data_IF_328106109212
#
_entry.id   IF_328106109212
#
_cell.length_a   1.000
_cell.length_b   1.000
_cell.length_c   1.000
_cell.angle_alpha   90.00
_cell.angle_beta   90.00
_cell.angle_gamma   90.00
#
_symmetry.space_group_name_H-M   'P 1'
#
loop_
_entity.id
_entity.type
_entity.pdbx_description
1 polymer ?
#
# COMPACT_ATOMS: atom_id res chain seq x y z
N UNK A 1 -13.61 12.97 8.75
CA UNK A 1 -13.47 13.60 7.29
C UNK A 1 -14.75 13.97 6.51
N UNK A 2 -15.58 13.24 6.39
CA UNK A 2 -16.97 13.16 5.90
C UNK A 2 -17.70 14.50 6.08
N UNK A 3 -17.75 14.96 7.85
CA UNK A 3 -18.54 15.87 7.91
C UNK A 3 -18.01 17.31 7.65
N UNK A 4 -16.38 16.94 7.48
CA UNK A 4 -16.19 18.36 7.01
C UNK A 4 -16.28 18.82 5.62
N UNK A 5 -16.34 17.60 4.46
CA UNK A 5 -16.73 18.06 3.26
C UNK A 5 -18.05 18.28 2.74
N UNK A 6 -18.75 18.01 3.71
CA UNK A 6 -20.72 18.47 4.53
C UNK A 6 -20.69 19.93 4.59
N UNK A 7 -19.68 20.31 5.55
CA UNK A 7 -19.79 21.82 6.46
C UNK A 7 -18.78 22.60 5.14
N UNK A 8 -18.07 22.18 4.45
CA UNK A 8 -17.79 23.06 3.39
C UNK A 8 -18.63 23.00 2.06
N UNK A 9 -18.97 22.35 1.87
CA UNK A 9 -20.19 21.93 0.56
C UNK A 9 -21.30 22.96 1.08
N UNK A 10 -21.57 23.02 2.02
CA UNK A 10 -22.44 23.84 2.55
C UNK A 10 -22.27 25.59 2.69
N UNK A 11 -21.29 25.32 3.56
CA UNK A 11 -20.53 26.94 3.22
C UNK A 11 -20.17 27.91 1.77
N UNK A 12 -19.72 26.84 1.14
CA UNK A 12 -19.29 27.48 -0.36
C UNK A 12 -20.73 27.88 -1.04
N UNK A 13 -21.52 27.12 -1.19
CA UNK A 13 -23.32 27.54 -1.42
C UNK A 13 -23.80 28.44 -1.31
N UNK A 14 -23.87 28.76 0.19
CA UNK A 14 -24.60 29.71 0.50
C UNK A 14 -23.54 31.37 0.98
N UNK A 15 -22.76 31.25 1.43
CA UNK A 15 -21.70 31.82 1.89
C UNK A 15 -20.73 32.99 1.62
N UNK A 16 -19.85 32.20 0.76
CA UNK A 16 -18.85 32.51 0.43
C UNK A 16 -18.76 32.73 -1.59
N UNK A 17 -19.43 32.88 -2.07
CA UNK A 17 -19.03 33.12 -3.60
C UNK A 17 -17.82 33.48 -4.36
N UNK A 18 -16.90 34.11 -3.59
CA UNK A 18 -15.71 34.58 -3.59
C UNK A 18 -14.42 33.59 -3.48
N UNK A 19 -14.53 32.48 -2.46
CA UNK A 19 -13.72 31.66 -2.10
C UNK A 19 -13.51 30.19 -2.99
N UNK A 20 -12.54 29.97 -3.43
CA UNK A 20 -12.33 28.75 -4.29
C UNK A 20 -11.78 27.87 -3.47
N UNK A 21 -12.31 26.43 -3.57
CA UNK A 21 -11.74 25.20 -3.07
C UNK A 21 -11.10 24.44 -4.35
N UNK A 22 -10.06 23.99 -3.95
CA UNK A 22 -9.38 22.87 -4.28
C UNK A 22 -9.37 21.65 -3.33
N UNK A 23 -10.37 20.52 -4.12
CA UNK A 23 -9.99 19.29 -3.01
C UNK A 23 -8.50 18.23 -3.90
N UNK A 24 -7.90 17.99 -3.13
CA UNK A 24 -6.73 17.28 -3.41
C UNK A 24 -7.04 16.21 -3.19
N UNK A 25 -6.57 14.88 -3.33
CA UNK A 25 -6.52 13.83 -3.08
C UNK A 25 -5.83 12.74 -4.03
N UNK A 26 -5.22 11.66 -2.65
CA UNK A 26 -4.16 10.46 -3.18
C UNK A 26 -5.21 9.47 -3.55
N UNK A 27 -5.96 8.91 -3.10
CA UNK A 27 -6.82 7.67 -3.49
C UNK A 27 -7.88 7.55 -3.86
N UNK A 28 -8.81 8.37 -3.50
CA UNK A 28 -10.26 8.75 -2.96
C UNK A 28 -10.29 8.96 -4.92
N UNK A 29 -11.29 8.07 -5.24
CA UNK A 29 -12.45 8.37 -6.73
C UNK A 29 -12.39 9.70 -6.77
N UNK A 30 -12.11 10.70 -8.11
CA UNK A 30 -12.07 12.23 -8.15
C UNK A 30 -13.66 12.06 -8.82
N UNK A 31 -13.96 10.93 -9.25
CA UNK A 31 -15.87 11.16 -10.10
C UNK A 31 -16.64 11.40 -8.98
N UNK A 32 -16.14 10.39 -7.58
CA UNK A 32 -17.35 10.61 -6.41
C UNK A 32 -17.08 11.67 -5.33
N UNK A 33 -16.16 12.35 -5.53
CA UNK A 33 -15.88 13.87 -5.28
C UNK A 33 -16.52 15.08 -6.15
N UNK A 34 -16.42 14.84 -7.28
CA UNK A 34 -16.91 15.56 -8.29
C UNK A 34 -18.12 15.65 -8.31
N UNK A 35 -18.83 14.45 -7.76
CA UNK A 35 -20.31 14.75 -7.86
C UNK A 35 -20.63 15.05 -6.59
N UNK A 36 -20.40 14.52 -5.48
CA UNK A 36 -20.40 15.40 -4.70
C UNK A 36 -20.50 16.43 -4.07
N UNK A 37 -19.87 17.10 -4.91
CA UNK A 37 -19.59 18.91 -4.99
C UNK A 37 -19.83 19.68 -6.29
N UNK A 38 -21.15 18.17 -6.78
CA UNK A 38 -21.94 19.45 -7.97
C UNK A 38 -22.58 20.40 -7.33
N UNK A 39 -22.47 21.39 -8.73
CA UNK A 39 -23.58 22.58 -8.42
C UNK A 39 -25.48 22.19 -8.99
N UNK A 40 -26.15 23.16 -8.80
CA UNK A 40 -27.46 23.33 -10.04
C UNK A 40 -27.27 24.68 -9.95
N UNK A 41 -27.12 24.92 -11.46
CA UNK A 41 -27.13 26.16 -12.00
C UNK A 41 -28.44 26.07 -13.45
N UNK A 42 -29.54 26.89 -13.50
CA UNK A 42 -30.44 26.82 -13.97
C UNK A 42 -31.15 25.54 -14.33
N UNK A 43 -31.59 24.87 -13.24
CA UNK A 43 -31.79 23.06 -13.30
C UNK A 43 -30.70 22.57 -13.68
N UNK A 44 -29.82 22.85 -14.36
CA UNK A 44 -28.58 21.79 -14.84
C UNK A 44 -27.53 21.24 -13.80
N UNK A 45 -27.22 19.91 -13.26
CA UNK A 45 -26.15 19.66 -12.94
C UNK A 45 -24.57 20.08 -13.39
N UNK A 46 -24.07 20.85 -12.65
CA UNK A 46 -22.34 21.24 -13.11
C UNK A 46 -21.76 19.95 -11.56
N UNK A 47 -21.22 19.36 -12.59
CA UNK A 47 -19.50 18.55 -11.73
C UNK A 47 -18.72 19.40 -11.78
N UNK A 48 -18.17 19.52 -10.93
CA UNK A 48 -16.76 19.98 -10.16
C UNK A 48 -15.88 20.03 -11.14
N UNK A 49 -14.96 20.66 -12.00
CA UNK A 49 -13.41 20.12 -12.57
C UNK A 49 -12.74 19.56 -11.71
N UNK A 50 -12.25 18.39 -12.85
CA UNK A 50 -11.50 17.28 -12.57
C UNK A 50 -9.88 17.62 -12.94
N UNK A 51 -9.07 17.79 -12.36
CA UNK A 51 -7.58 17.56 -12.74
C UNK A 51 -7.08 16.50 -12.44
N UNK A 52 -6.65 15.31 -13.66
CA UNK A 52 -5.87 14.34 -13.13
C UNK A 52 -3.99 14.77 -13.29
N UNK A 53 -3.32 14.36 -12.06
CA UNK A 53 -2.11 14.82 -12.39
C UNK A 53 -1.22 13.29 -12.13
N UNK A 54 -0.96 12.80 -13.64
CA UNK A 54 -0.29 11.96 -13.67
C UNK A 54 1.40 11.28 -13.40
N UNK A 55 1.30 10.60 -12.10
CA UNK A 55 2.50 10.28 -11.74
C UNK A 55 2.78 9.44 -12.96
N UNK A 56 3.92 9.60 -12.19
CA UNK A 56 5.76 8.61 -13.36
C UNK A 56 5.61 7.36 -11.78
N UNK A 57 4.56 6.17 -11.97
CA UNK A 57 4.61 5.21 -11.32
C UNK A 57 5.68 4.25 -12.04
N UNK A 58 6.47 3.68 -10.72
CA UNK A 58 7.58 2.60 -11.28
C UNK A 58 6.69 1.67 -11.57
N UNK A 59 7.43 0.82 -12.60
CA UNK A 59 7.33 -0.63 -12.77
C UNK A 59 6.67 -1.71 -11.39
N UNK A 60 5.50 -2.44 -11.40
CA UNK A 60 5.39 -2.87 -10.43
C UNK A 60 4.57 -4.58 -10.76
N UNK A 61 5.92 -5.30 -10.24
CA UNK A 61 5.21 -6.68 -10.97
C UNK A 61 4.50 -7.30 -9.60
N UNK A 62 3.28 -7.85 -10.17
CA UNK A 62 2.29 -8.31 -9.44
C UNK A 62 2.41 -10.25 -9.49
N UNK A 63 2.69 -10.42 -8.36
CA UNK A 63 2.25 -11.78 -8.18
C UNK A 63 1.92 -13.14 -6.69
N UNK A 64 1.06 -13.43 -7.12
CA UNK A 64 -0.18 -14.25 -6.91
C UNK A 64 0.86 -15.37 -5.82
N UNK A 65 -0.38 -16.40 -4.98
CA UNK A 65 0.46 -17.38 -4.15
C UNK A 65 0.54 -18.63 -5.48
N UNK A 66 -0.62 -18.45 -6.15
CA UNK A 66 -1.28 -19.42 -7.48
C UNK A 66 0.02 -20.01 -8.02
N UNK A 67 0.67 -18.93 -8.69
CA UNK A 67 1.88 -18.71 -9.27
C UNK A 67 2.85 -18.97 -8.67
N UNK A 68 3.22 -19.06 -7.32
CA UNK A 68 4.38 -19.83 -6.65
C UNK A 68 3.97 -21.41 -6.48
N UNK A 69 4.57 -22.26 -7.30
CA UNK A 69 4.16 -23.55 -6.99
C UNK A 69 5.00 -24.31 -5.66
N UNK A 70 4.12 -25.34 -4.73
CA UNK A 70 4.44 -25.65 -3.36
C UNK A 70 3.78 -25.12 -2.69
N UNK A 71 3.34 -23.73 -2.69
CA UNK A 71 2.38 -23.67 -1.48
C UNK A 71 0.52 -23.31 -1.86
N UNK A 72 0.34 -24.28 -1.02
CA UNK A 72 -1.63 -24.72 -1.04
C UNK A 72 -2.24 -23.47 -0.56
N UNK A 73 -3.46 -23.55 -0.97
CA UNK A 73 -4.72 -22.45 -1.00
C UNK A 73 -4.01 -22.05 0.70
N UNK A 74 -3.81 -20.76 1.17
CA UNK A 74 -3.70 -20.40 2.21
C UNK A 74 -5.34 -19.32 2.10
N UNK A 75 -6.09 -19.48 2.98
CA UNK A 75 -7.59 -18.75 3.25
C UNK A 75 -7.32 -17.90 4.19
N UNK A 76 -6.50 -18.17 5.18
CA UNK A 76 -6.59 -17.16 6.21
C UNK A 76 -5.11 -17.09 6.82
N UNK A 77 -5.36 -16.03 7.27
CA UNK A 77 -3.79 -15.83 8.21
C UNK A 77 -4.15 -16.53 9.18
N UNK A 78 -3.23 -17.72 9.18
CA UNK A 78 -3.05 -19.08 9.90
C UNK A 78 -1.45 -18.99 10.14
N UNK A 79 -0.74 -19.71 11.15
CA UNK A 79 0.69 -20.24 11.65
C UNK A 79 1.54 -20.51 9.97
N UNK A 80 0.64 -21.24 8.77
CA UNK A 80 1.12 -21.68 7.73
C UNK A 80 1.45 -20.35 6.99
N UNK A 81 0.62 -19.51 6.71
CA UNK A 81 0.44 -17.97 6.03
C UNK A 81 2.04 -17.10 6.45
N UNK A 82 2.23 -17.30 8.29
CA UNK A 82 3.24 -16.70 8.92
C UNK A 82 4.62 -17.26 8.18
N UNK A 83 4.61 -18.30 8.39
CA UNK A 83 5.67 -19.43 8.21
C UNK A 83 6.31 -18.96 6.85
N UNK A 84 4.96 -19.31 5.93
CA UNK A 84 5.39 -18.57 4.27
C UNK A 84 6.10 -17.23 3.66
N UNK A 85 5.39 -16.29 5.02
CA UNK A 85 5.99 -14.79 5.03
C UNK A 85 7.13 -15.03 5.03
N UNK A 86 7.55 -15.70 6.46
CA UNK A 86 8.96 -15.60 6.75
C UNK A 86 9.87 -16.12 5.67
N UNK A 87 9.29 -17.71 5.16
CA UNK A 87 10.09 -18.48 4.81
C UNK A 87 10.32 -17.74 2.82
N UNK A 88 9.39 -16.71 2.52
CA UNK A 88 9.89 -15.82 1.57
C UNK A 88 10.87 -15.07 1.49
N UNK A 89 10.46 -14.20 2.93
CA UNK A 89 11.60 -13.00 2.93
C UNK A 89 12.94 -13.44 3.30
N UNK A 90 13.59 -14.72 4.00
CA UNK A 90 14.44 -15.51 3.95
C UNK A 90 15.10 -16.06 2.35
N UNK A 91 13.74 -16.29 1.50
CA UNK A 91 14.12 -16.76 0.65
C UNK A 91 15.03 -15.50 -0.63
N UNK A 92 14.43 -14.81 -0.36
CA UNK A 92 14.62 -12.48 -0.96
C UNK A 92 16.50 -12.35 -0.49
N UNK A 93 16.21 -12.81 0.98
CA UNK A 93 17.97 -12.42 1.29
C UNK A 93 18.84 -13.11 0.86
N UNK A 94 18.08 -14.31 0.82
CA UNK A 94 19.82 -15.39 0.66
C UNK A 94 19.62 -15.37 -0.98
N UNK A 95 18.68 -14.84 -2.09
CA UNK A 95 18.97 -14.60 -3.40
C UNK A 95 19.88 -13.27 -3.60
N UNK A 96 19.39 -12.01 -2.92
CA UNK A 96 20.25 -10.66 -2.78
C UNK A 96 21.86 -11.04 -2.14
N UNK A 97 21.71 -11.78 -1.07
CA UNK A 97 23.08 -12.27 -0.50
C UNK A 97 23.83 -12.88 -1.80
N UNK A 98 23.22 -13.95 -2.31
CA UNK A 98 24.45 -14.64 -3.27
C UNK A 98 24.30 -13.60 -5.16
N UNK A 99 23.60 -12.69 -4.76
CA UNK A 99 23.66 -11.81 -5.90
C UNK A 99 24.81 -10.89 -5.91
N UNK A 100 25.86 -10.93 -4.94
CA UNK A 100 26.93 -10.34 -4.34
C UNK A 100 27.93 -9.03 -5.23
N UNK A 101 27.74 -9.37 -6.34
CA UNK A 101 28.23 -8.18 -7.29
C UNK A 101 27.85 -7.85 -8.87
N UNK A 102 27.16 -6.90 -9.03
CA UNK A 102 26.76 -6.37 -10.40
C UNK A 102 28.48 -6.09 -11.16
N UNK A 103 28.92 -7.11 -11.80
CA UNK A 103 29.68 -6.92 -12.38
C UNK A 103 29.18 -6.01 -14.23
N UNK A 104 28.52 -5.97 -14.45
CA UNK A 104 27.78 -4.68 -15.18
C UNK A 104 28.36 -3.27 -14.74
N UNK A 105 27.66 -2.77 -13.58
CA UNK A 105 27.40 -1.70 -13.09
C UNK A 105 28.74 -1.61 -12.01
N UNK A 106 29.50 -1.88 -11.85
CA UNK A 106 30.97 -2.26 -10.89
C UNK A 106 30.29 -1.49 -9.59
N UNK A 107 29.14 -2.13 -8.92
CA UNK A 107 28.41 -1.50 -7.83
C UNK A 107 28.00 -2.68 -6.88
N UNK A 108 28.17 -2.46 -5.58
CA UNK A 108 27.69 -3.32 -4.58
C UNK A 108 26.34 -3.59 -4.95
N UNK A 109 25.95 -4.71 -4.89
CA UNK A 109 23.85 -4.82 -4.79
C UNK A 109 23.72 -4.44 -3.84
N UNK A 110 22.68 -3.48 -4.44
CA UNK A 110 21.80 -2.71 -3.31
C UNK A 110 20.85 -3.82 -2.83
N UNK A 111 20.97 -4.30 -1.22
CA UNK A 111 19.86 -4.77 -0.73
C UNK A 111 18.37 -4.75 -0.87
N UNK A 112 17.61 -5.27 -1.06
CA UNK A 112 15.78 -5.01 -1.54
C UNK A 112 16.00 -5.01 0.39
N UNK A 113 14.48 -4.47 0.35
CA UNK A 113 14.20 -4.13 1.32
C UNK A 113 12.33 -4.95 1.19
N UNK A 114 12.12 -5.74 2.30
CA UNK A 114 10.47 -6.39 2.09
C UNK A 114 9.63 -5.52 2.97
N UNK A 115 8.77 -5.15 2.63
CA UNK A 115 7.35 -4.48 2.78
C UNK A 115 6.13 -5.67 3.26
N UNK A 116 5.69 -5.81 4.39
CA UNK A 116 4.75 -6.75 5.12
C UNK A 116 3.94 -6.39 5.68
N UNK A 117 2.55 -6.65 4.82
CA UNK A 117 1.55 -6.04 5.47
C UNK A 117 0.01 -7.00 6.12
N UNK A 118 0.38 -6.88 7.73
CA UNK A 118 -0.59 -7.70 8.76
C UNK A 118 -1.50 -6.72 9.17
N UNK A 119 -2.71 -8.00 9.81
CA UNK A 119 -3.63 -6.95 10.58
C UNK A 119 -3.78 -6.45 11.57
N UNK A 120 -2.81 -7.39 12.35
CA UNK A 120 -2.85 -6.54 13.82
C UNK A 120 -1.03 -6.64 14.95
N UNK A 121 -1.20 -6.24 15.08
CA UNK A 121 0.10 -6.09 15.95
C UNK A 121 0.37 -7.38 16.88
N UNK A 122 -0.11 -8.20 17.24
CA UNK A 122 0.18 -9.42 17.57
C UNK A 122 0.73 -10.47 16.23
N UNK A 123 0.30 -10.32 14.96
CA UNK A 123 1.04 -10.75 14.24
C UNK A 123 2.06 -10.52 13.68
N UNK A 124 2.57 -8.86 13.56
CA UNK A 124 3.48 -8.19 13.25
C UNK A 124 4.74 -8.56 14.65
N UNK A 125 4.43 -8.71 15.80
CA UNK A 125 5.19 -8.75 16.93
C UNK A 125 6.04 -10.50 16.43
N UNK A 126 4.77 -11.47 16.65
CA UNK A 126 5.04 -12.81 15.93
C UNK A 126 5.83 -12.91 14.97
N UNK A 127 5.91 -12.23 13.65
CA UNK A 127 7.16 -12.41 12.76
C UNK A 127 8.18 -11.49 12.90
N UNK A 128 7.88 -10.22 13.47
CA UNK A 128 9.24 -9.72 14.24
C UNK A 128 10.04 -10.77 15.24
N UNK A 129 9.56 -11.42 16.05
CA UNK A 129 10.33 -11.97 16.91
C UNK A 129 10.90 -13.36 15.95
N UNK A 130 10.29 -13.79 15.11
CA UNK A 130 10.36 -14.98 14.52
C UNK A 130 11.76 -15.40 13.41
N UNK A 131 12.08 -13.61 12.73
CA UNK A 131 13.05 -13.30 12.13
C UNK A 131 14.52 -12.78 12.81
N UNK A 132 13.89 -12.38 13.89
CA UNK A 132 15.00 -12.10 14.98
C UNK A 132 15.49 -13.01 15.55
N UNK A 133 15.03 -13.86 15.87
CA UNK A 133 15.45 -15.30 17.02
C UNK A 133 15.00 -16.65 15.82
N UNK A 134 15.97 -16.69 14.97
CA UNK A 134 15.19 -17.66 14.08
C UNK A 134 15.48 -19.50 14.90
N UNK A 135 14.44 -19.38 16.31
CA UNK A 135 14.38 -20.91 16.28
C UNK A 135 15.38 -22.26 15.93
N UNK A 136 16.84 -21.36 16.90
CA UNK A 136 17.65 -22.58 15.98
C UNK A 136 19.44 -21.90 16.92
N UNK A 137 18.97 -22.29 18.36
CA UNK A 137 20.28 -22.53 19.14
C UNK A 137 19.55 -22.99 20.21
N UNK A 138 19.70 -25.05 20.22
CA UNK A 138 19.31 -25.28 21.78
C UNK A 138 20.79 -24.20 22.53
N UNK A 139 20.09 -23.71 23.60
CA UNK A 139 21.40 -23.13 25.07
C UNK A 139 21.81 -24.39 25.20
N UNK A 140 23.23 -24.86 24.72
CA UNK A 140 23.80 -25.23 25.49
C UNK A 140 24.82 -25.04 26.98
N UNK A 141 24.13 -25.07 27.95
CA UNK A 141 24.85 -25.08 28.92
C UNK A 141 24.24 -26.13 30.21
#
# INVERSE_FOLDING_TARGET
>A
MDFLLILIRTLWLQNSHNVKIILTSATIDVEKLAHFFHQVINGQILLVYQFNVDDQLFDVQEMYLEHIQNYGLITRLSREAINLAVNLIKSFDNEDSMAGWDHTKNLPIKRTTVLVFLLGLLEIQTVYETLRFPRGKPDSV
#
